data_IF_007803210777
#
_entry.id   IF_007803210777
#
_cell.length_a   1.000
_cell.length_b   1.000
_cell.length_c   1.000
_cell.angle_alpha   90.00
_cell.angle_beta   90.00
_cell.angle_gamma   90.00
#
_symmetry.space_group_name_H-M   'P 1'
#
loop_
_entity.id
_entity.type
_entity.pdbx_description
1 polymer ?
#
# COMPACT_ATOMS: atom_id res chain seq x y z
N UNK A 1 -16.91 -19.30 -7.86
CA UNK A 1 -15.60 -19.61 -8.70
C UNK A 1 -14.14 -18.28 -8.47
N UNK A 2 -13.31 -18.40 -7.70
CA UNK A 2 -12.37 -17.85 -7.50
C UNK A 2 -11.56 -18.10 -8.88
N UNK A 3 -11.08 -16.82 -10.03
CA UNK A 3 -10.44 -17.07 -11.44
C UNK A 3 -8.66 -16.68 -10.70
N UNK A 4 -8.05 -18.06 -10.96
CA UNK A 4 -6.71 -18.20 -10.58
C UNK A 4 -6.48 -18.05 -11.85
N UNK A 5 -5.54 -16.74 -12.07
CA UNK A 5 -4.38 -15.92 -12.48
C UNK A 5 -3.12 -16.87 -12.00
N UNK A 6 -2.25 -17.46 -13.11
CA UNK A 6 -1.06 -17.98 -13.00
C UNK A 6 0.04 -16.73 -13.51
N UNK A 7 0.78 -16.02 -12.57
CA UNK A 7 2.12 -15.78 -13.17
C UNK A 7 3.13 -16.30 -12.68
N UNK A 8 4.02 -16.78 -13.67
CA UNK A 8 5.16 -17.19 -13.40
C UNK A 8 6.26 -16.18 -12.87
N UNK A 9 6.45 -16.22 -11.75
CA UNK A 9 7.94 -16.58 -11.02
C UNK A 9 8.00 -15.37 -10.12
N UNK A 10 8.80 -16.19 -9.16
CA UNK A 10 9.39 -15.66 -7.63
C UNK A 10 8.56 -14.60 -7.19
N UNK A 11 8.17 -15.57 -6.29
CA UNK A 11 7.87 -14.90 -4.61
C UNK A 11 6.67 -14.36 -4.12
N UNK A 12 5.53 -14.85 -3.51
CA UNK A 12 5.02 -14.60 -2.28
C UNK A 12 3.42 -14.53 -2.57
N UNK A 13 2.65 -15.44 -2.62
CA UNK A 13 1.44 -15.72 -2.32
C UNK A 13 0.98 -14.58 -1.98
N UNK A 14 -0.03 -13.25 -2.34
CA UNK A 14 -0.85 -11.87 -1.61
C UNK A 14 -2.32 -12.21 -1.83
N UNK A 15 -3.18 -13.12 -1.82
CA UNK A 15 -4.25 -12.74 -1.67
C UNK A 15 -5.30 -11.73 -1.49
N UNK A 16 -5.76 -11.53 -2.89
CA UNK A 16 -6.60 -10.18 -2.61
C UNK A 16 -7.93 -10.82 -2.11
N UNK A 17 -8.31 -10.66 -1.30
CA UNK A 17 -9.70 -10.35 -0.90
C UNK A 17 -10.13 -9.02 -0.61
N UNK A 18 -11.69 -8.86 -1.33
CA UNK A 18 -12.73 -7.66 -0.86
C UNK A 18 -12.64 -7.05 -1.67
N UNK A 19 -12.79 -6.09 -2.90
CA UNK A 19 -13.70 -4.97 -3.95
C UNK A 19 -13.31 -3.98 -3.52
N UNK A 20 -11.98 -3.39 -2.70
CA UNK A 20 -12.47 -1.92 -1.84
C UNK A 20 -11.06 -0.89 -3.01
N UNK A 21 -11.33 0.17 -3.52
CA UNK A 21 -10.71 1.24 -4.56
C UNK A 21 -9.85 0.53 -4.90
N UNK A 22 -9.26 0.93 -6.37
CA UNK A 22 -7.96 0.91 -6.84
C UNK A 22 -7.11 1.21 -6.50
N UNK A 23 -5.89 1.04 -5.74
CA UNK A 23 -5.13 1.61 -5.18
C UNK A 23 -3.92 1.96 -5.99
N UNK A 24 -3.17 2.79 -6.54
CA UNK A 24 -2.06 2.69 -7.87
C UNK A 24 -1.42 4.25 -7.11
N UNK A 25 0.03 4.43 -7.38
CA UNK A 25 0.82 5.15 -7.48
C UNK A 25 0.32 6.53 -8.04
N UNK A 26 -0.45 6.59 -9.07
CA UNK A 26 -0.73 7.63 -9.97
C UNK A 26 -1.87 8.73 -9.69
N UNK A 27 -2.33 8.15 -7.98
CA UNK A 27 -3.18 8.88 -7.63
C UNK A 27 -2.71 10.35 -6.81
N UNK A 28 -3.63 10.94 -7.02
CA UNK A 28 -3.49 12.69 -5.96
C UNK A 28 -2.87 11.53 -4.69
N UNK A 29 -1.41 12.22 -4.55
CA UNK A 29 -0.77 12.28 -3.23
C UNK A 29 -1.96 12.02 -1.94
N UNK A 30 -2.52 12.78 -1.59
CA UNK A 30 -3.13 13.16 -0.50
C UNK A 30 -4.46 11.68 -0.51
N UNK A 31 -4.99 11.32 -1.42
CA UNK A 31 -5.67 10.56 -1.54
C UNK A 31 -4.88 9.46 -1.07
N UNK A 32 -3.60 9.36 -1.97
CA UNK A 32 -2.90 7.40 -1.47
C UNK A 32 -2.28 7.67 -0.25
N UNK A 33 -1.83 9.02 0.93
CA UNK A 33 -1.80 9.05 1.71
C UNK A 33 -3.41 8.79 2.46
N UNK A 34 -4.25 8.92 2.76
CA UNK A 34 -5.69 8.67 3.29
C UNK A 34 -5.63 7.44 3.29
N UNK A 35 -5.71 6.46 1.86
CA UNK A 35 -5.77 5.53 1.68
C UNK A 35 -4.90 4.25 2.24
N UNK A 36 -3.37 4.40 2.27
CA UNK A 36 -2.55 3.80 2.84
C UNK A 36 -2.32 3.90 4.35
N UNK A 37 -2.61 5.18 5.12
CA UNK A 37 -3.15 4.70 6.40
C UNK A 37 -4.00 4.32 7.03
N UNK A 38 -5.59 4.53 6.48
CA UNK A 38 -6.97 3.65 6.77
C UNK A 38 -6.54 1.94 6.32
N UNK A 39 -5.84 1.91 5.26
CA UNK A 39 -5.43 0.00 5.25
C UNK A 39 -4.37 0.02 6.25
N UNK A 40 -3.86 0.35 6.31
CA UNK A 40 -2.51 -0.25 7.10
C UNK A 40 -3.36 -0.22 8.95
N UNK A 41 -4.27 0.89 9.21
CA UNK A 41 -5.02 0.70 10.03
C UNK A 41 -5.54 -0.22 10.75
N UNK A 42 -6.74 -0.15 9.49
CA UNK A 42 -8.07 -1.40 9.33
C UNK A 42 -7.13 -2.77 9.84
N UNK A 43 -6.98 -3.25 8.58
CA UNK A 43 -5.86 -4.30 8.81
C UNK A 43 -4.87 -4.26 9.58
N UNK A 44 -4.07 -3.47 10.60
CA UNK A 44 -3.08 -3.81 11.71
C UNK A 44 -1.79 -4.09 11.04
N UNK A 45 -1.57 -3.89 9.59
CA UNK A 45 -0.31 -4.29 8.83
C UNK A 45 0.52 -2.93 8.17
N UNK A 46 2.02 -3.43 8.49
CA UNK A 46 2.97 -2.34 7.78
C UNK A 46 2.81 -1.88 6.41
N UNK A 47 3.84 -1.12 5.81
CA UNK A 47 3.82 -0.62 4.35
C UNK A 47 3.84 -1.23 3.19
N UNK A 48 4.64 -2.34 4.09
CA UNK A 48 5.40 -3.55 2.59
C UNK A 48 4.03 -3.74 2.37
N UNK A 49 3.62 -4.79 3.52
CA UNK A 49 1.91 -5.71 3.21
C UNK A 49 1.08 -4.68 2.40
N UNK A 50 0.86 -3.62 2.46
CA UNK A 50 -0.26 -3.13 1.91
C UNK A 50 0.12 -2.65 0.20
N UNK A 51 2.04 -2.27 0.18
CA UNK A 51 2.10 -2.30 -1.20
C UNK A 51 2.14 -3.48 -1.62
N UNK A 52 2.15 -4.58 -1.18
CA UNK A 52 2.05 -6.09 -1.99
C UNK A 52 0.90 -6.58 -2.15
N UNK A 53 -0.29 -6.34 -1.77
CA UNK A 53 -1.54 -6.60 -2.08
C UNK A 53 -2.26 -5.49 -2.94
N UNK A 54 -1.27 -4.72 -3.28
CA UNK A 54 -1.92 -3.72 -4.36
C UNK A 54 -0.69 -3.20 -5.33
N UNK A 55 0.16 -4.26 -5.61
CA UNK A 55 1.15 -4.17 -6.22
C UNK A 55 2.04 -2.42 -6.68
N UNK A 56 2.33 -2.18 -5.36
CA UNK A 56 2.86 -0.86 -5.09
C UNK A 56 4.33 -1.21 -4.97
N UNK A 57 5.11 -0.23 -5.47
CA UNK A 57 6.68 0.11 -4.79
C UNK A 57 6.64 0.53 -3.46
N UNK A 58 6.67 0.31 -2.42
CA UNK A 58 7.00 1.04 -1.54
C UNK A 58 8.41 2.21 -1.67
N UNK A 59 9.05 2.44 -2.12
CA UNK A 59 9.98 3.26 -2.04
C UNK A 59 9.57 4.59 -3.38
N UNK A 60 8.74 3.69 -4.07
CA UNK A 60 8.14 4.94 -4.78
C UNK A 60 6.72 5.35 -4.32
N UNK A 61 6.03 5.19 -3.26
CA UNK A 61 4.92 5.62 -2.07
C UNK A 61 5.80 6.58 -1.70
N UNK A 62 6.87 6.07 -0.66
CA UNK A 62 7.93 6.86 -0.13
C UNK A 62 8.30 8.43 -0.82
N UNK A 63 8.78 8.03 -2.03
CA UNK A 63 9.31 9.26 -2.92
C UNK A 63 8.14 10.08 -3.29
N UNK A 64 6.66 9.61 -3.40
CA UNK A 64 5.68 10.75 -3.49
C UNK A 64 5.16 11.57 -2.14
N UNK A 65 5.68 10.83 -1.14
CA UNK A 65 5.25 11.42 0.00
C UNK A 65 6.42 12.34 0.59
N UNK A 66 7.37 11.88 0.64
CA UNK A 66 8.19 12.08 1.45
C UNK A 66 8.55 13.74 1.07
N UNK A 67 8.34 14.60 0.20
CA UNK A 67 8.55 15.65 -0.67
C UNK A 67 7.57 16.68 0.63
N UNK A 68 6.44 15.75 0.29
CA UNK A 68 4.93 16.53 0.96
C UNK A 68 5.36 16.72 2.35
N UNK A 69 6.30 15.85 2.96
CA UNK A 69 6.72 16.43 4.65
C UNK A 69 5.85 15.04 5.10
N UNK A 70 5.28 14.17 4.71
CA UNK A 70 4.71 12.04 5.17
C UNK A 70 5.85 11.78 4.97
N UNK A 71 6.50 11.14 6.60
CA UNK A 71 7.15 10.05 6.47
C UNK A 71 6.34 8.84 6.98
N UNK A 72 6.97 7.43 6.71
CA UNK A 72 6.29 6.19 7.07
C UNK A 72 7.00 5.96 8.72
N UNK A 73 5.85 5.74 9.36
CA UNK A 73 6.60 5.22 11.00
C UNK A 73 5.98 3.78 11.17
N UNK A 74 6.72 2.58 11.01
CA UNK A 74 6.40 1.60 11.34
C UNK A 74 6.24 0.75 12.91
N UNK A 75 6.31 1.87 13.91
CA UNK A 75 6.05 1.33 15.14
C UNK A 75 4.52 1.95 14.98
N UNK A 76 3.51 2.95 14.36
CA UNK A 76 2.26 3.20 14.80
C UNK A 76 1.49 2.80 13.24
N UNK A 77 2.64 1.76 12.34
CA UNK A 77 1.80 1.89 11.16
C UNK A 77 1.06 2.82 10.08
N UNK A 78 1.50 3.98 10.14
CA UNK A 78 1.09 5.23 9.63
C UNK A 78 2.28 5.71 9.39
N UNK A 79 1.99 6.75 8.12
CA UNK A 79 2.37 8.15 7.76
C UNK A 79 2.17 9.00 8.39
N UNK A 80 2.97 9.78 8.88
CA UNK A 80 2.71 11.03 9.84
C UNK A 80 3.56 12.23 9.47
N UNK A 81 3.29 13.33 9.81
CA UNK A 81 3.84 14.96 9.27
C UNK A 81 5.48 14.59 10.01
N UNK A 82 6.46 15.07 9.55
CA UNK A 82 8.29 15.56 10.10
C UNK A 82 7.74 16.23 11.41
#
# INVERSE_FOLDING_TARGET
MPTTFMKKSGMQKCTQENKSMPLHQNMDPYILLSTLNMKMRNDNVGLLHVCCQYDLNEKQVCNILNPLGWHYVEAIKQFKPA
#
